data_IF_922127706226
#
_entry.id   IF_922127706226
#
_cell.length_a   1.000
_cell.length_b   1.000
_cell.length_c   1.000
_cell.angle_alpha   90.00
_cell.angle_beta   90.00
_cell.angle_gamma   90.00
#
_symmetry.space_group_name_H-M   'P 1'
#
loop_
_entity.id
_entity.type
_entity.pdbx_description
1 polymer ?
#
# COMPACT_ATOMS: atom_id res chain seq x y z
N UNK A 1 -7.24 71.84 -47.09
CA UNK A 1 -5.89 71.12 -46.36
C UNK A 1 -6.55 71.09 -44.75
N UNK A 2 -6.70 70.81 -44.07
CA UNK A 2 -5.83 69.46 -43.33
C UNK A 2 -6.74 68.62 -42.27
N UNK A 3 -7.34 67.65 -42.90
CA UNK A 3 -8.30 66.60 -41.83
C UNK A 3 -8.07 65.25 -41.67
N UNK A 4 -6.98 64.52 -41.89
CA UNK A 4 -6.44 63.52 -41.79
C UNK A 4 -5.87 62.83 -40.59
N UNK A 5 -5.91 63.55 -39.55
CA UNK A 5 -4.75 63.05 -38.63
C UNK A 5 -5.80 62.60 -37.22
N UNK A 6 -7.13 62.13 -37.20
CA UNK A 6 -7.88 61.94 -36.23
C UNK A 6 -7.76 60.28 -36.35
N UNK A 7 -8.27 59.79 -37.27
CA UNK A 7 -8.67 58.40 -37.35
C UNK A 7 -7.22 57.17 -37.08
N UNK A 8 -6.16 58.14 -37.54
CA UNK A 8 -4.98 57.03 -36.87
C UNK A 8 -4.63 56.75 -35.41
N UNK A 9 -5.23 57.72 -35.01
CA UNK A 9 -4.70 57.66 -33.49
C UNK A 9 -5.27 56.47 -32.44
N UNK A 10 -7.05 56.18 -33.02
CA UNK A 10 -8.00 55.24 -32.57
C UNK A 10 -7.09 53.73 -32.75
N UNK A 11 -6.51 53.63 -33.95
CA UNK A 11 -6.35 52.05 -34.57
C UNK A 11 -5.18 52.07 -33.66
N UNK A 12 -3.85 53.26 -33.35
CA UNK A 12 -2.75 52.50 -32.59
C UNK A 12 -2.78 52.55 -31.22
N UNK A 13 -3.87 52.98 -30.48
CA UNK A 13 -4.54 52.26 -29.09
C UNK A 13 -4.95 51.03 -28.71
N UNK A 14 -5.78 50.97 -30.04
CA UNK A 14 -6.20 49.29 -30.21
C UNK A 14 -5.17 48.11 -30.39
N UNK A 15 -4.16 48.76 -31.36
CA UNK A 15 -3.49 47.82 -31.96
C UNK A 15 -2.46 47.28 -30.75
N UNK A 16 -2.10 48.71 -29.97
CA UNK A 16 -1.32 47.69 -28.68
C UNK A 16 -2.00 46.70 -27.31
N UNK A 17 -2.99 47.29 -27.27
CA UNK A 17 -4.11 45.99 -26.51
C UNK A 17 -4.37 44.83 -26.88
N UNK A 18 -4.40 44.98 -28.19
CA UNK A 18 -4.70 43.15 -29.25
C UNK A 18 -3.06 42.53 -29.28
N UNK A 19 -2.28 42.90 -28.90
CA UNK A 19 -0.51 42.43 -29.10
C UNK A 19 0.12 42.16 -27.81
N UNK A 20 -0.64 42.78 -26.50
CA UNK A 20 -0.73 42.78 -25.41
C UNK A 20 -1.06 41.39 -24.98
N UNK A 21 -2.42 41.01 -25.46
CA UNK A 21 -3.44 39.99 -25.02
C UNK A 21 -2.45 38.92 -26.01
N UNK A 22 -1.85 38.80 -27.23
CA UNK A 22 -1.25 37.57 -27.40
C UNK A 22 0.03 36.97 -26.85
N UNK A 23 0.81 38.18 -26.12
CA UNK A 23 1.89 37.90 -24.99
C UNK A 23 1.60 37.31 -24.02
N UNK A 24 0.35 37.22 -23.62
CA UNK A 24 -0.14 36.66 -22.12
C UNK A 24 -0.14 34.94 -22.26
N UNK A 25 -0.91 34.56 -23.48
CA UNK A 25 -1.50 33.20 -23.96
C UNK A 25 0.20 32.42 -24.03
N UNK A 26 0.57 33.37 -24.45
CA UNK A 26 2.34 32.42 -25.03
C UNK A 26 2.99 31.45 -23.12
N UNK A 27 2.36 32.37 -22.11
CA UNK A 27 3.17 31.78 -21.44
C UNK A 27 2.40 30.77 -20.27
N UNK A 28 1.44 30.33 -20.96
CA UNK A 28 0.35 28.92 -20.52
C UNK A 28 0.70 27.30 -20.80
N UNK A 29 1.86 27.91 -22.25
CA UNK A 29 2.19 26.70 -23.18
C UNK A 29 3.74 25.48 -22.59
N UNK A 30 3.64 25.86 -21.58
CA UNK A 30 4.81 25.43 -20.79
C UNK A 30 4.89 23.93 -20.58
N UNK A 31 4.89 23.04 -21.46
CA UNK A 31 5.03 21.67 -21.18
C UNK A 31 6.32 21.24 -20.58
N UNK A 32 6.07 21.15 -18.95
CA UNK A 32 7.24 20.55 -18.36
C UNK A 32 7.45 19.34 -19.26
N UNK A 33 8.68 19.00 -19.63
CA UNK A 33 8.66 17.77 -19.85
C UNK A 33 8.84 16.55 -18.71
N UNK A 34 8.05 15.93 -18.81
CA UNK A 34 8.06 15.00 -17.95
C UNK A 34 8.74 14.05 -18.72
N UNK A 35 10.14 13.65 -18.17
CA UNK A 35 10.93 12.62 -18.14
C UNK A 35 10.44 11.17 -17.65
N UNK A 36 9.33 10.44 -18.07
CA UNK A 36 9.53 9.25 -17.82
C UNK A 36 10.27 8.43 -18.05
N UNK A 37 11.02 7.75 -17.27
CA UNK A 37 11.84 7.02 -16.93
C UNK A 37 11.31 5.76 -18.23
N UNK A 38 11.71 6.09 -19.39
CA UNK A 38 11.18 4.80 -20.44
C UNK A 38 12.01 3.53 -19.55
N UNK A 39 11.76 2.61 -18.90
CA UNK A 39 11.72 1.32 -19.11
C UNK A 39 12.36 0.39 -20.28
N UNK A 40 13.47 1.23 -20.55
CA UNK A 40 14.35 0.17 -22.01
C UNK A 40 14.64 -0.94 -21.16
N UNK A 41 13.91 -2.29 -21.27
CA UNK A 41 14.53 -3.82 -21.06
C UNK A 41 15.78 -3.58 -21.94
N UNK A 42 16.55 -2.95 -21.79
CA UNK A 42 18.01 -3.35 -22.21
C UNK A 42 19.02 -4.26 -21.25
N UNK A 43 19.05 -5.34 -22.03
CA UNK A 43 19.06 -6.64 -21.07
C UNK A 43 20.93 -6.43 -20.66
N UNK A 44 21.32 -5.35 -19.83
CA UNK A 44 22.70 -5.44 -19.75
C UNK A 44 22.87 -5.32 -18.16
N UNK A 45 23.50 -6.50 -18.22
CA UNK A 45 23.75 -7.16 -16.65
C UNK A 45 24.31 -6.13 -15.82
N UNK A 46 24.87 -4.85 -15.98
CA UNK A 46 25.34 -3.61 -15.48
C UNK A 46 24.33 -2.90 -14.66
N UNK A 47 23.29 -2.74 -15.81
CA UNK A 47 22.32 -1.30 -15.29
C UNK A 47 21.21 -2.04 -14.23
N UNK A 48 20.91 -3.52 -14.48
CA UNK A 48 20.47 -4.88 -13.51
C UNK A 48 21.16 -4.28 -12.25
N UNK A 49 22.62 -4.54 -11.90
CA UNK A 49 23.15 -4.41 -10.51
C UNK A 49 22.89 -3.08 -10.04
N UNK A 50 22.68 -2.05 -10.79
CA UNK A 50 22.77 -0.16 -10.38
C UNK A 50 21.55 -0.23 -10.12
N UNK A 51 20.51 -0.67 -11.06
CA UNK A 51 19.19 -0.75 -10.20
C UNK A 51 18.93 -1.46 -9.19
N UNK A 52 19.10 -2.69 -9.20
CA UNK A 52 19.26 -3.52 -7.74
C UNK A 52 19.77 -3.02 -6.50
N UNK A 53 21.09 -2.27 -6.93
CA UNK A 53 21.81 -1.42 -5.57
C UNK A 53 20.74 -0.15 -5.28
N UNK A 54 20.22 0.51 -6.15
CA UNK A 54 19.72 1.65 -6.01
C UNK A 54 18.24 1.19 -4.81
N UNK A 55 17.38 0.07 -5.63
CA UNK A 55 16.37 -0.88 -4.70
C UNK A 55 16.87 -0.83 -3.63
N UNK A 56 18.01 -1.65 -2.91
CA UNK A 56 18.66 -1.66 -1.78
C UNK A 56 18.57 -0.80 -1.15
N UNK A 57 19.69 0.11 -1.50
CA UNK A 57 20.05 1.12 -0.29
C UNK A 57 18.46 2.38 -0.50
N UNK A 58 17.75 2.35 -0.95
CA UNK A 58 16.29 3.20 -0.65
C UNK A 58 15.07 2.42 0.31
N UNK A 59 15.04 0.96 -0.01
CA UNK A 59 14.58 -0.05 1.19
C UNK A 59 15.30 0.27 2.94
N UNK A 60 16.84 -0.06 2.27
CA UNK A 60 17.57 0.11 3.82
C UNK A 60 16.82 1.94 4.36
N UNK A 61 16.71 2.74 3.75
CA UNK A 61 16.41 4.03 4.08
C UNK A 61 15.01 4.01 4.66
N UNK A 62 14.13 3.59 3.80
CA UNK A 62 12.74 3.26 4.19
C UNK A 62 12.64 2.15 5.47
N UNK A 63 13.63 0.87 5.93
CA UNK A 63 13.98 0.19 6.70
C UNK A 63 13.98 0.68 8.29
N UNK A 64 14.98 1.58 7.94
CA UNK A 64 15.18 2.62 9.04
C UNK A 64 14.65 3.96 9.79
N UNK A 65 13.90 4.20 8.74
CA UNK A 65 12.63 4.88 9.01
C UNK A 65 11.69 4.29 9.54
N UNK A 66 11.09 3.44 9.58
CA UNK A 66 10.65 1.94 9.76
C UNK A 66 10.50 1.60 11.23
N UNK A 67 11.99 1.51 11.70
CA UNK A 67 12.85 1.35 12.54
C UNK A 67 12.48 1.50 14.24
N UNK A 68 12.63 3.38 13.31
CA UNK A 68 12.70 4.71 14.46
C UNK A 68 11.58 4.51 15.06
N UNK A 69 10.37 4.48 13.93
CA UNK A 69 9.11 5.04 14.49
C UNK A 69 7.95 3.88 14.70
N UNK A 70 7.82 3.09 14.90
CA UNK A 70 7.46 2.09 15.61
C UNK A 70 7.23 1.63 16.99
N UNK A 71 5.63 2.05 16.96
CA UNK A 71 5.01 1.80 18.52
C UNK A 71 4.89 0.07 18.05
N UNK A 72 5.56 -0.98 19.63
CA UNK A 72 4.48 -2.21 19.24
C UNK A 72 5.34 -3.10 18.12
N UNK A 73 6.45 -3.64 18.90
CA UNK A 73 7.01 -4.67 17.95
C UNK A 73 6.24 -5.90 17.75
N UNK A 74 5.43 -6.04 16.61
CA UNK A 74 5.34 -7.53 16.30
C UNK A 74 6.16 -8.71 16.21
N UNK A 75 6.26 -9.32 17.48
CA UNK A 75 7.00 -10.65 17.72
C UNK A 75 7.85 -11.03 15.94
N UNK A 76 9.12 -11.26 16.17
CA UNK A 76 9.91 -11.52 14.89
C UNK A 76 8.76 -13.29 14.13
N UNK A 77 8.81 -13.07 12.89
CA UNK A 77 7.85 -14.75 12.04
C UNK A 77 8.14 -15.87 13.09
N UNK A 78 9.35 -16.03 14.03
CA UNK A 78 9.85 -17.35 14.25
C UNK A 78 10.03 -17.21 15.74
N UNK A 79 9.42 -15.93 16.27
CA UNK A 79 9.56 -16.19 17.36
C UNK A 79 8.23 -17.31 18.21
N UNK A 80 9.33 -17.39 19.00
CA UNK A 80 8.88 -19.31 19.93
C UNK A 80 7.89 -18.66 20.78
N UNK A 81 6.82 -18.85 21.70
CA UNK A 81 5.98 -18.38 22.56
C UNK A 81 6.79 -18.34 23.53
N UNK A 82 6.54 -17.54 24.07
CA UNK A 82 6.91 -17.50 25.50
C UNK A 82 6.46 -18.56 26.70
N UNK A 83 7.17 -18.96 27.62
CA UNK A 83 6.58 -20.34 28.08
C UNK A 83 5.65 -19.86 29.34
N UNK A 84 5.12 -18.76 29.54
CA UNK A 84 3.95 -18.17 30.14
C UNK A 84 3.11 -18.55 29.21
N UNK A 85 2.59 -18.73 28.33
CA UNK A 85 1.76 -18.40 27.44
C UNK A 85 1.39 -19.42 27.18
N UNK A 86 -0.06 -20.22 27.66
CA UNK A 86 -0.68 -21.76 27.41
C UNK A 86 -1.61 -21.09 26.13
N UNK A 87 -1.57 -21.89 25.07
CA UNK A 87 -2.58 -22.26 23.74
C UNK A 87 -3.53 -22.88 24.36
N UNK A 88 -4.50 -23.06 23.88
CA UNK A 88 -6.06 -24.12 24.10
C UNK A 88 -4.96 -24.95 22.68
N UNK A 89 -4.83 -26.85 22.73
CA UNK A 89 -4.58 -27.89 21.46
C UNK A 89 -4.85 -27.43 20.50
N UNK A 90 -6.19 -26.69 20.25
CA UNK A 90 -6.72 -26.84 18.82
C UNK A 90 -5.91 -25.87 17.96
N UNK A 91 -5.37 -24.36 18.54
CA UNK A 91 -4.74 -23.84 17.91
C UNK A 91 -2.92 -24.44 17.60
N UNK A 92 -2.36 -25.24 17.93
CA UNK A 92 -1.38 -26.01 18.40
C UNK A 92 -1.58 -27.03 17.17
N UNK A 93 -3.24 -27.40 16.68
CA UNK A 93 -2.74 -28.70 15.90
C UNK A 93 -2.56 -28.29 14.21
N UNK A 94 -1.47 -28.81 13.24
CA UNK A 94 -0.72 -28.59 12.85
C UNK A 94 -1.29 -29.10 11.16
N UNK A 95 -1.26 -28.21 9.95
CA UNK A 95 -2.06 -27.61 9.19
C UNK A 95 -1.57 -26.78 8.35
N UNK A 96 -1.71 -27.40 6.77
CA UNK A 96 -0.71 -27.16 5.65
C UNK A 96 -2.00 -26.37 4.97
N UNK A 97 -1.40 -25.37 4.68
CA UNK A 97 -2.50 -24.14 3.50
C UNK A 97 -1.10 -23.71 2.98
N UNK A 98 -2.10 -24.08 1.50
CA UNK A 98 -1.67 -23.14 0.05
C UNK A 98 -2.57 -21.80 -0.45
N UNK A 99 -2.35 -20.75 -0.06
CA UNK A 99 -3.91 -19.67 -0.39
C UNK A 99 -3.07 -18.99 -1.24
N UNK A 100 -3.78 -18.44 -1.65
CA UNK A 100 -3.44 -16.88 -2.40
C UNK A 100 -4.91 -16.63 -3.15
N UNK A 101 -5.29 -15.48 -2.59
CA UNK A 101 -7.02 -14.58 -2.56
C UNK A 101 -7.23 -13.62 -1.42
N UNK A 102 -8.37 -13.49 -1.32
CA UNK A 102 -9.08 -12.87 -0.49
C UNK A 102 -8.70 -13.16 1.05
N UNK A 103 -8.54 -12.51 2.11
CA UNK A 103 -8.19 -12.69 3.04
C UNK A 103 -9.61 -13.52 3.93
N UNK A 104 -10.94 -13.02 3.70
CA UNK A 104 -12.02 -13.48 4.56
C UNK A 104 -12.40 -14.45 4.62
N UNK A 105 -12.44 -15.12 3.28
CA UNK A 105 -12.43 -16.72 3.17
C UNK A 105 -11.21 -17.71 3.92
N UNK A 106 -10.11 -17.54 3.64
CA UNK A 106 -8.99 -17.92 4.26
C UNK A 106 -9.04 -17.63 5.81
N UNK A 107 -9.70 -16.56 6.67
CA UNK A 107 -9.48 -16.55 8.16
C UNK A 107 -11.18 -17.07 8.79
N UNK A 108 -11.87 -17.12 7.91
CA UNK A 108 -13.34 -18.07 7.70
C UNK A 108 -13.02 -19.50 7.98
N UNK A 109 -12.33 -20.37 6.96
CA UNK A 109 -11.98 -21.42 6.78
C UNK A 109 -10.98 -22.28 7.94
N UNK A 110 -10.25 -21.04 8.47
CA UNK A 110 -9.46 -20.80 9.65
C UNK A 110 -10.23 -21.66 10.71
N UNK A 111 -10.63 -20.28 11.13
CA UNK A 111 -11.84 -20.16 12.21
C UNK A 111 -12.77 -21.80 12.23
N UNK A 112 -13.13 -22.06 11.10
CA UNK A 112 -14.71 -23.22 10.76
C UNK A 112 -13.44 -24.84 11.26
N UNK A 113 -11.69 -24.96 10.99
CA UNK A 113 -11.22 -25.58 11.41
C UNK A 113 -11.08 -25.80 12.75
N UNK A 114 -11.00 -24.79 13.71
CA UNK A 114 -10.53 -24.48 14.97
C UNK A 114 -11.89 -24.50 15.63
N UNK A 115 -13.03 -24.79 15.15
CA UNK A 115 -14.30 -24.93 15.85
C UNK A 115 -14.65 -23.79 16.36
N UNK A 116 -13.83 -22.54 16.12
CA UNK A 116 -14.44 -20.86 16.49
C UNK A 116 -15.13 -20.33 15.84
N UNK A 117 -15.98 -19.46 16.26
CA UNK A 117 -17.02 -17.73 15.65
C UNK A 117 -16.46 -17.23 15.02
N UNK A 118 -16.87 -16.67 13.47
CA UNK A 118 -16.00 -15.93 12.88
C UNK A 118 -16.99 -14.25 13.13
N UNK A 119 -16.74 -13.33 13.11
CA UNK A 119 -16.52 -12.06 13.08
C UNK A 119 -15.71 -11.09 12.15
N UNK A 120 -16.59 -10.07 11.22
CA UNK A 120 -16.14 -8.99 10.70
C UNK A 120 -16.54 -7.89 10.99
N UNK A 121 -15.54 -7.23 11.90
CA UNK A 121 -15.88 -5.51 11.98
C UNK A 121 -15.36 -3.97 11.24
N UNK A 122 -16.43 -2.79 11.41
CA UNK A 122 -15.73 -1.98 10.65
C UNK A 122 -16.09 -1.81 8.87
N UNK A 123 -15.97 -1.02 8.62
CA UNK A 123 -16.02 -0.75 7.10
C UNK A 123 -15.66 -1.07 6.15
N UNK A 124 -15.86 -2.39 5.03
CA UNK A 124 -14.66 -3.36 4.44
C UNK A 124 -14.11 -2.21 3.64
N UNK A 125 -12.70 -2.32 2.73
CA UNK A 125 -12.32 -1.24 2.30
C UNK A 125 -12.99 -1.63 0.56
N UNK A 126 -12.85 -0.97 -0.09
CA UNK A 126 -13.79 -0.93 -1.71
C UNK A 126 -12.97 -2.16 -2.33
N UNK A 127 -11.96 -2.58 -2.10
CA UNK A 127 -10.87 -3.62 -2.84
C UNK A 127 -10.83 -4.42 -2.04
N UNK A 128 -10.89 -5.80 -2.06
CA UNK A 128 -10.53 -7.14 -1.17
C UNK A 128 -9.13 -6.66 -0.95
N UNK A 129 -9.04 -7.43 0.40
CA UNK A 129 -7.59 -7.51 0.78
C UNK A 129 -7.03 -8.93 0.30
N UNK A 130 -5.73 -9.42 -0.31
CA UNK A 130 -5.25 -10.16 -0.85
C UNK A 130 -4.31 -10.93 0.11
N UNK A 131 -4.30 -12.04 0.32
CA UNK A 131 -3.05 -12.48 0.99
C UNK A 131 -2.61 -13.91 0.24
N UNK A 132 -1.32 -14.16 0.56
CA UNK A 132 -0.63 -14.88 -0.06
C UNK A 132 0.19 -15.82 1.06
N UNK A 133 -0.20 -17.09 1.38
CA UNK A 133 0.54 -17.70 2.27
C UNK A 133 0.89 -19.45 1.49
N UNK A 134 1.84 -19.74 2.11
CA UNK A 134 2.20 -21.32 1.32
C UNK A 134 3.32 -22.27 2.53
N UNK A 135 2.16 -22.61 3.40
CA UNK A 135 3.30 -23.52 4.30
C UNK A 135 2.71 -24.68 4.73
N UNK A 136 3.28 -25.46 5.47
CA UNK A 136 3.20 -27.10 5.51
C UNK A 136 3.53 -27.58 7.02
N UNK A 137 2.57 -27.95 7.73
CA UNK A 137 2.55 -29.09 9.05
C UNK A 137 2.96 -27.82 10.35
N UNK A 138 2.42 -26.94 10.23
CA UNK A 138 2.55 -25.49 10.84
C UNK A 138 1.45 -25.44 11.87
N UNK A 139 1.51 -24.79 13.32
CA UNK A 139 0.02 -24.68 13.69
C UNK A 139 -0.49 -23.52 13.88
N UNK A 140 -2.01 -23.48 13.59
CA UNK A 140 -3.02 -23.17 13.35
C UNK A 140 -2.76 -21.73 13.54
N UNK A 141 -2.27 -21.43 14.77
CA UNK A 141 -2.17 -19.99 15.36
C UNK A 141 -0.62 -18.91 15.23
N UNK A 142 0.14 -20.19 14.25
CA UNK A 142 1.40 -19.59 13.61
C UNK A 142 0.59 -19.09 12.28
N UNK A 143 0.40 -19.85 11.64
CA UNK A 143 -0.57 -19.20 10.10
C UNK A 143 -1.49 -18.15 10.43
N UNK A 144 -2.18 -17.99 11.37
CA UNK A 144 -3.19 -16.97 11.57
C UNK A 144 -2.32 -15.78 11.95
N UNK A 145 -1.02 -15.59 12.79
CA UNK A 145 0.04 -14.65 12.74
C UNK A 145 0.54 -14.26 11.57
N UNK A 146 0.80 -15.41 10.90
CA UNK A 146 1.43 -15.16 9.22
C UNK A 146 0.39 -14.16 8.57
N UNK A 147 -0.85 -14.67 8.39
CA UNK A 147 -2.09 -13.88 7.99
C UNK A 147 -2.15 -12.60 8.58
N UNK A 148 -1.80 -12.10 9.89
CA UNK A 148 -2.01 -11.04 10.68
C UNK A 148 -0.88 -9.74 10.25
N UNK A 149 0.25 -10.53 9.90
CA UNK A 149 1.78 -9.56 10.00
C UNK A 149 1.47 -9.05 8.54
N UNK A 150 0.85 -9.92 7.21
CA UNK A 150 0.49 -9.87 6.19
C UNK A 150 -0.75 -8.58 6.06
N UNK A 151 -1.21 -8.08 6.66
CA UNK A 151 -2.31 -7.12 6.89
C UNK A 151 -2.46 -5.89 7.72
N UNK A 152 -0.94 -6.12 8.65
CA UNK A 152 -0.50 -5.02 9.47
C UNK A 152 -0.78 -3.66 9.33
N UNK A 153 -0.94 -3.12 8.55
CA UNK A 153 -1.53 -1.58 7.60
C UNK A 153 -2.72 -1.56 7.23
N UNK A 154 -3.85 -2.94 7.09
CA UNK A 154 -5.46 -2.72 6.10
C UNK A 154 -6.10 -3.66 7.04
N UNK A 155 -5.80 -4.17 8.20
CA UNK A 155 -7.16 -5.02 9.20
C UNK A 155 -5.80 -5.48 10.09
N UNK A 156 -6.71 -5.75 11.48
CA UNK A 156 -6.32 -5.64 12.55
C UNK A 156 -7.00 -7.51 12.68
N UNK A 157 -5.83 -8.77 12.65
CA UNK A 157 -6.74 -10.14 12.83
C UNK A 157 -6.37 -10.16 14.39
N UNK A 158 -7.35 -10.68 15.36
CA UNK A 158 -7.86 -11.04 16.58
C UNK A 158 -8.31 -12.22 16.90
N UNK A 159 -7.83 -12.97 17.10
CA UNK A 159 -8.03 -14.38 17.98
C UNK A 159 -8.35 -14.72 19.54
N UNK A 160 -9.18 -15.11 19.99
CA UNK A 160 -9.71 -14.68 21.49
C UNK A 160 -9.79 -16.09 21.67
N UNK A 161 -8.76 -17.25 22.24
CA UNK A 161 -9.05 -18.67 22.46
C UNK A 161 -10.35 -18.81 23.96
N UNK A 162 -10.54 -17.98 24.70
CA UNK A 162 -11.41 -18.22 25.81
C UNK A 162 -13.02 -17.73 25.54
N UNK A 163 -12.86 -17.38 23.92
CA UNK A 163 -14.41 -16.84 23.56
C UNK A 163 -14.48 -17.74 22.68
N UNK A 164 -13.54 -18.50 21.87
CA UNK A 164 -13.86 -19.27 20.68
C UNK A 164 -14.07 -18.43 19.52
N UNK A 165 -13.36 -17.21 19.75
CA UNK A 165 -13.41 -15.85 18.20
C UNK A 165 -12.57 -16.11 17.71
N UNK A 166 -12.55 -15.83 16.30
CA UNK A 166 -11.80 -15.09 15.32
C UNK A 166 -12.79 -14.07 14.65
N UNK A 167 -11.65 -13.07 14.92
CA UNK A 167 -12.52 -11.42 14.10
C UNK A 167 -11.37 -10.87 13.70
N UNK A 168 -11.73 -10.37 12.26
CA UNK A 168 -11.07 -9.05 11.17
C UNK A 168 -11.78 -8.36 11.19
N UNK A 169 -10.96 -7.37 12.29
CA UNK A 169 -11.71 -5.57 12.41
C UNK A 169 -10.75 -4.70 10.93
N UNK A 170 -11.75 -4.16 10.44
CA UNK A 170 -11.12 -3.14 9.44
C UNK A 170 -11.00 -1.96 10.16
N UNK A 171 -9.88 -0.52 9.61
CA UNK A 171 -9.64 0.42 10.53
C UNK A 171 -10.47 1.29 9.87
N UNK A 172 -11.36 2.36 10.72
CA UNK A 172 -12.39 3.48 9.99
C UNK A 172 -11.36 4.32 9.77
N UNK A 173 -11.68 4.57 8.89
CA UNK A 173 -10.59 6.21 7.91
C UNK A 173 -11.33 7.41 8.72
N UNK A 174 -10.74 8.29 9.24
CA UNK A 174 -11.48 9.41 9.31
C UNK A 174 -10.93 10.23 8.43
#
# INVERSE_FOLDING_TARGET
>A
MTNYNQTNQKYRRSTTFLVFSIFMLAACARTIPVDQPVLVAEDTPAKLDALLSRTTEANLLIARIEAAGAPGRIPEPDADLPPDIQLPEVLLQPVSVDWTGPVEPLLEAMADLIDYDWQVTGPAPAHPLIVSISRRDEPVWLLMRDVAISLTSSATVIVNPSRELVALQYPVHQ
#
